data_IF_442817110891
#
_entry.id   IF_442817110891
#
_cell.length_a   1.000
_cell.length_b   1.000
_cell.length_c   1.000
_cell.angle_alpha   90.00
_cell.angle_beta   90.00
_cell.angle_gamma   90.00
#
_symmetry.space_group_name_H-M   'P 1'
#
loop_
_entity.id
_entity.type
_entity.pdbx_description
1 polymer ?
#
# COMPACT_ATOMS: atom_id res chain seq x y z
N UNK A 1 0.93 14.74 -2.01
CA UNK A 1 0.62 13.53 -1.70
C UNK A 1 -1.30 14.25 -1.46
N UNK A 2 -2.25 14.15 -2.17
CA UNK A 2 -3.37 14.12 -1.55
C UNK A 2 -3.99 13.26 -1.25
N UNK A 3 -4.11 13.12 -0.07
CA UNK A 3 -5.11 11.93 0.32
C UNK A 3 -6.84 11.97 0.32
N UNK A 4 -7.09 10.77 -0.71
CA UNK A 4 -8.42 10.98 -0.93
C UNK A 4 -9.59 10.34 -0.17
N UNK A 5 -10.46 11.12 0.67
CA UNK A 5 -11.12 10.51 1.66
C UNK A 5 -12.58 9.98 1.00
N UNK A 6 -12.40 8.55 0.93
CA UNK A 6 -13.57 7.74 0.15
C UNK A 6 -15.07 7.70 0.88
N UNK A 7 -14.79 8.12 1.96
CA UNK A 7 -15.70 8.49 3.38
C UNK A 7 -15.67 9.47 4.05
N UNK A 8 -16.63 10.46 4.36
CA UNK A 8 -17.02 11.31 5.68
C UNK A 8 -17.68 12.01 5.73
N UNK A 9 -18.37 11.39 7.24
CA UNK A 9 -19.09 12.26 7.74
C UNK A 9 -18.22 13.45 8.44
N UNK A 10 -18.68 15.14 8.44
CA UNK A 10 -18.51 16.52 8.65
C UNK A 10 -17.79 16.02 10.30
N UNK A 11 -16.97 16.60 10.67
CA UNK A 11 -15.77 16.68 11.53
C UNK A 11 -15.56 18.29 11.79
N UNK A 12 -16.03 19.05 12.93
CA UNK A 12 -15.52 20.55 13.33
C UNK A 12 -14.36 19.95 13.82
N UNK A 13 -13.64 21.23 13.58
CA UNK A 13 -11.82 21.06 13.99
C UNK A 13 -11.87 20.88 15.14
N UNK A 14 -10.46 20.62 15.44
CA UNK A 14 -9.95 20.94 17.29
C UNK A 14 -8.13 21.34 16.98
N UNK A 15 -7.60 22.29 17.49
CA UNK A 15 -6.26 22.17 17.28
C UNK A 15 -5.84 21.31 18.77
N UNK A 16 -5.03 20.97 18.40
CA UNK A 16 -4.24 19.69 19.51
C UNK A 16 -3.26 18.87 19.16
N UNK A 17 -1.99 18.87 19.65
CA UNK A 17 -0.63 17.87 19.54
C UNK A 17 -1.60 16.24 19.38
N UNK A 18 -0.61 15.92 17.90
CA UNK A 18 -0.64 14.45 17.60
C UNK A 18 -0.27 13.59 18.41
N UNK A 19 0.66 13.95 19.84
CA UNK A 19 1.80 13.19 20.46
C UNK A 19 1.01 11.79 21.28
N UNK A 20 -0.01 11.59 21.43
CA UNK A 20 -0.60 10.54 21.76
C UNK A 20 -1.67 9.24 21.17
N UNK A 21 -1.62 9.55 19.64
CA UNK A 21 -2.34 8.84 18.70
C UNK A 21 -1.70 7.49 18.63
N UNK A 22 -2.44 6.50 18.26
CA UNK A 22 -1.77 4.63 18.12
C UNK A 22 -1.68 4.74 16.89
N UNK A 23 -1.11 4.23 15.76
CA UNK A 23 -1.24 4.03 14.77
C UNK A 23 -0.88 2.41 14.45
N UNK A 24 -1.65 1.85 13.73
CA UNK A 24 -1.00 0.20 13.32
C UNK A 24 -0.72 -0.23 12.38
N UNK A 25 0.22 -0.04 11.77
CA UNK A 25 0.41 -0.73 10.27
C UNK A 25 0.72 -2.17 10.12
N UNK A 26 0.18 -2.46 8.89
CA UNK A 26 -0.44 -3.90 8.75
C UNK A 26 0.82 -4.72 8.47
N UNK A 27 1.96 -3.96 7.31
CA UNK A 27 3.10 -4.27 7.17
C UNK A 27 3.95 -3.75 6.44
N UNK A 28 5.36 -4.42 6.23
CA UNK A 28 6.72 -3.28 6.64
C UNK A 28 6.33 -2.79 4.86
N UNK A 29 5.55 -2.10 4.20
CA UNK A 29 5.87 -0.95 2.99
C UNK A 29 6.78 0.01 2.35
N UNK A 30 7.09 0.69 3.33
CA UNK A 30 7.96 1.91 2.75
C UNK A 30 8.85 2.06 4.50
N UNK A 31 9.84 1.89 4.24
CA UNK A 31 10.94 2.45 5.21
C UNK A 31 10.72 4.36 5.35
N UNK A 32 10.67 4.69 4.36
CA UNK A 32 9.95 6.53 4.62
C UNK A 32 8.94 6.63 5.62
N UNK A 33 8.19 5.93 5.00
CA UNK A 33 6.75 6.10 5.43
C UNK A 33 6.65 5.47 7.31
N UNK A 34 7.06 4.33 7.57
CA UNK A 34 7.76 3.99 8.81
C UNK A 34 8.47 4.81 9.71
N UNK A 35 9.39 5.88 9.04
CA UNK A 35 10.07 6.54 9.63
C UNK A 35 9.25 7.84 9.78
N UNK A 36 8.62 8.33 8.88
CA UNK A 36 7.62 9.42 9.03
C UNK A 36 6.53 9.25 10.29
N UNK A 37 5.86 7.78 10.33
CA UNK A 37 4.69 7.64 11.53
C UNK A 37 5.81 7.72 12.69
N UNK A 38 6.64 7.04 12.51
CA UNK A 38 7.30 6.91 13.77
C UNK A 38 7.70 8.57 14.78
N UNK A 39 7.63 9.17 13.77
CA UNK A 39 7.87 10.61 13.92
C UNK A 39 6.73 11.50 14.80
N UNK A 40 5.56 11.26 13.97
CA UNK A 40 4.68 11.66 14.32
C UNK A 40 3.16 11.13 15.45
N UNK A 41 3.52 9.73 15.70
CA UNK A 41 2.37 8.58 15.98
C UNK A 41 3.38 7.82 17.01
N UNK A 42 2.50 6.89 17.72
CA UNK A 42 3.17 5.94 18.62
C UNK A 42 2.65 4.89 17.50
N UNK A 43 3.81 4.59 16.46
CA UNK A 43 3.48 3.52 15.45
C UNK A 43 3.64 1.80 15.97
N UNK A 44 2.87 1.50 15.66
CA UNK A 44 2.39 -0.28 16.07
C UNK A 44 2.75 -1.04 14.97
N UNK A 45 3.01 -2.16 14.39
CA UNK A 45 4.11 -2.81 13.49
C UNK A 45 3.34 -4.40 13.56
N UNK A 46 2.07 -4.40 13.12
CA UNK A 46 1.61 -5.70 13.05
C UNK A 46 2.36 -7.05 12.68
N UNK A 47 3.62 -7.31 12.09
CA UNK A 47 4.13 -8.18 11.77
C UNK A 47 5.52 -8.64 13.10
N UNK A 48 5.64 -7.63 14.02
CA UNK A 48 6.52 -7.76 15.16
C UNK A 48 5.68 -8.75 16.22
N UNK A 49 4.44 -8.58 15.94
CA UNK A 49 3.36 -9.73 17.14
C UNK A 49 3.43 -10.89 16.70
N UNK A 50 3.95 -11.92 17.64
CA UNK A 50 3.91 -13.29 17.17
C UNK A 50 2.37 -13.89 17.12
N UNK A 51 1.55 -12.74 18.39
CA UNK A 51 0.10 -14.13 18.45
C UNK A 51 -1.00 -12.81 18.38
N UNK A 52 -1.89 -13.17 17.46
CA UNK A 52 -3.23 -12.05 17.18
C UNK A 52 -3.72 -11.82 18.47
N UNK A 53 -3.66 -12.48 19.01
CA UNK A 53 -4.65 -12.75 21.10
C UNK A 53 -3.91 -11.74 21.68
N UNK A 54 -2.57 -11.32 21.48
CA UNK A 54 -1.85 -10.74 22.17
C UNK A 54 -2.07 -9.28 21.69
N UNK A 55 -2.34 -9.01 20.33
CA UNK A 55 -2.52 -7.82 19.87
C UNK A 55 -3.98 -7.03 20.27
N UNK A 56 -4.96 -8.40 20.35
CA UNK A 56 -6.46 -8.06 20.89
C UNK A 56 -5.99 -7.56 22.35
N UNK A 57 -5.47 -8.15 23.22
CA UNK A 57 -5.25 -7.59 24.77
C UNK A 57 -4.88 -6.30 24.96
N UNK A 58 -3.56 -5.79 23.66
CA UNK A 58 -3.02 -4.56 24.55
C UNK A 58 -3.33 -3.75 23.63
N UNK A 59 -3.90 -3.70 22.71
CA UNK A 59 -4.25 -2.64 21.63
C UNK A 59 -5.65 -2.17 20.86
N UNK A 60 -6.45 -3.18 21.51
CA UNK A 60 -7.80 -2.93 20.93
C UNK A 60 -8.27 -2.16 21.20
N UNK A 61 -8.47 -1.12 22.50
CA UNK A 61 -8.44 0.00 22.98
C UNK A 61 -7.98 1.22 23.05
N UNK A 62 -6.69 1.22 21.92
CA UNK A 62 -5.90 2.50 21.30
C UNK A 62 -5.59 2.77 20.26
N UNK A 63 -5.75 1.58 18.90
CA UNK A 63 -5.25 2.06 18.10
C UNK A 63 -6.68 3.19 17.75
N UNK A 64 -6.05 4.04 16.62
CA UNK A 64 -7.18 4.75 16.18
C UNK A 64 -6.89 5.34 14.89
N UNK A 65 -5.66 4.54 14.02
CA UNK A 65 -5.68 4.66 12.76
C UNK A 65 -5.09 3.09 12.33
N UNK A 66 -5.36 3.12 11.27
CA UNK A 66 -4.26 1.87 10.58
C UNK A 66 -4.11 1.99 9.05
N UNK A 67 -3.05 1.81 8.75
CA UNK A 67 -2.34 1.91 7.85
C UNK A 67 -2.23 0.61 6.68
N UNK A 68 -2.85 0.25 5.33
CA UNK A 68 -2.75 -0.64 4.71
C UNK A 68 -2.43 -0.74 4.05
N UNK A 69 -1.84 -2.03 2.70
CA UNK A 69 -1.31 -1.98 1.35
C UNK A 69 -2.65 -2.78 0.74
N UNK A 70 -2.38 -2.87 -1.13
CA UNK A 70 -2.88 -4.11 -1.59
C UNK A 70 -2.56 -5.30 -0.80
N UNK A 71 -1.88 -5.77 -0.33
CA UNK A 71 -1.58 -7.11 0.43
C UNK A 71 -1.96 -6.92 1.70
N UNK A 72 -2.57 -5.97 2.73
CA UNK A 72 -2.76 -6.47 4.01
C UNK A 72 -3.37 -5.44 4.27
N UNK A 73 -5.15 -5.41 4.08
CA UNK A 73 -6.00 -3.47 4.68
C UNK A 73 -6.46 -3.97 5.85
N UNK A 74 -7.76 -3.15 5.82
CA UNK A 74 -8.76 -3.94 7.21
C UNK A 74 -9.78 -4.81 6.59
N UNK A 75 -9.44 -5.92 7.49
CA UNK A 75 -10.64 -7.08 6.83
C UNK A 75 -11.84 -6.27 8.26
N UNK A 76 -12.88 -7.45 8.24
CA UNK A 76 -13.72 -7.00 9.19
C UNK A 76 -13.24 -7.10 10.39
N UNK A 77 -12.70 -8.59 10.94
CA UNK A 77 -11.83 -8.92 11.85
C UNK A 77 -11.44 -7.87 12.47
N UNK A 78 -10.11 -7.17 11.69
CA UNK A 78 -9.50 -5.77 12.08
C UNK A 78 -10.44 -5.41 12.75
N UNK A 79 -11.43 -4.44 12.13
CA UNK A 79 -12.29 -3.77 12.31
C UNK A 79 -13.12 -3.61 13.44
N UNK A 80 -13.66 -5.10 13.72
CA UNK A 80 -14.23 -5.88 14.43
C UNK A 80 -13.35 -5.77 16.49
N UNK A 81 -12.46 -5.75 15.99
CA UNK A 81 -11.03 -6.29 16.89
C UNK A 81 -10.62 -4.62 17.55
N UNK A 82 -10.26 -3.55 16.74
CA UNK A 82 -10.16 -1.96 17.18
C UNK A 82 -11.68 -1.33 17.59
N UNK A 83 -12.19 -1.10 18.67
CA UNK A 83 -12.71 -0.26 19.08
C UNK A 83 -12.51 0.94 18.94
N UNK A 84 -11.83 1.51 19.01
CA UNK A 84 -11.62 3.18 18.57
C UNK A 84 -11.01 3.35 17.62
N UNK A 85 -10.74 2.83 16.53
CA UNK A 85 -10.33 2.96 14.91
C UNK A 85 -11.40 4.05 14.39
N UNK A 86 -10.86 5.15 14.28
CA UNK A 86 -11.27 6.37 13.27
C UNK A 86 -10.93 6.31 11.96
N UNK A 87 -10.11 5.66 11.19
CA UNK A 87 -9.19 6.08 9.92
C UNK A 87 -8.38 4.84 9.80
N UNK A 88 -8.91 4.15 7.89
CA UNK A 88 -7.80 3.33 7.64
C UNK A 88 -7.24 4.11 6.31
N UNK A 89 -6.19 4.32 6.39
CA UNK A 89 -5.27 4.88 5.63
C UNK A 89 -4.86 3.84 4.71
N UNK A 90 -5.17 3.30 2.90
CA UNK A 90 -4.39 2.62 2.84
C UNK A 90 -3.41 3.19 1.66
N UNK A 91 -2.05 3.05 1.69
CA UNK A 91 -0.90 3.00 0.76
C UNK A 91 -1.17 2.33 -0.75
N UNK A 92 -2.63 2.70 -1.11
CA UNK A 92 -2.50 2.13 -2.70
C UNK A 92 -3.65 2.81 -3.14
N UNK A 93 -3.76 2.28 -4.60
CA UNK A 93 -5.15 3.11 -4.95
C UNK A 93 -6.54 2.26 -4.85
N UNK A 94 -5.97 1.05 -4.76
CA UNK A 94 -7.33 -0.01 -4.50
C UNK A 94 -7.51 -0.05 -3.63
N UNK A 95 -8.32 -0.52 -2.72
CA UNK A 95 -9.36 -0.57 -1.26
C UNK A 95 -9.98 -1.49 -1.24
N UNK A 96 -9.70 -2.84 -2.38
CA UNK A 96 -10.25 -4.57 -2.08
C UNK A 96 -9.92 -5.25 -0.87
N UNK A 97 -8.97 -4.76 -0.06
CA UNK A 97 -8.48 -5.38 0.92
C UNK A 97 -8.70 -4.94 2.12
N UNK A 98 -10.07 -3.31 2.35
CA UNK A 98 -10.68 -2.79 3.36
C UNK A 98 -12.02 -3.16 2.92
N UNK A 99 -12.85 -3.47 4.20
CA UNK A 99 -14.32 -4.14 4.41
C UNK A 99 -14.79 -2.49 4.46
N UNK A 100 -15.23 -2.20 3.34
CA UNK A 100 -15.68 -0.62 3.33
C UNK A 100 -17.03 -0.71 3.98
N UNK A 101 -18.12 -1.57 3.64
CA UNK A 101 -19.48 -1.40 4.71
C UNK A 101 -19.07 -1.50 5.95
N UNK A 102 -18.10 -2.15 6.51
CA UNK A 102 -17.97 -2.64 7.96
C UNK A 102 -17.85 -1.06 8.86
N UNK A 103 -16.26 -0.30 7.76
CA UNK A 103 -16.00 0.95 7.89
C UNK A 103 -17.45 1.85 8.14
N UNK A 104 -18.17 1.72 6.98
CA UNK A 104 -19.15 2.51 7.36
C UNK A 104 -20.07 2.92 8.19
N UNK A 105 -20.52 1.28 8.06
CA UNK A 105 -21.50 1.17 9.52
C UNK A 105 -21.30 1.35 10.88
N UNK A 106 -19.51 1.62 10.98
CA UNK A 106 -19.00 2.38 12.23
C UNK A 106 -18.26 3.42 12.56
N UNK A 107 -18.85 4.21 11.10
CA UNK A 107 -18.39 5.56 10.79
C UNK A 107 -16.91 5.80 11.09
N UNK A 108 -15.74 4.90 10.34
CA UNK A 108 -14.77 4.80 10.37
C UNK A 108 -14.49 5.83 8.69
N UNK A 109 -13.62 6.67 8.91
CA UNK A 109 -12.83 6.80 6.87
C UNK A 109 -11.59 5.83 6.69
N UNK A 110 -11.66 6.34 5.19
CA UNK A 110 -11.20 5.53 4.44
C UNK A 110 -10.08 6.40 3.50
N UNK A 111 -9.19 6.85 3.31
CA UNK A 111 -8.15 7.42 2.13
C UNK A 111 -7.82 6.28 1.60
N UNK A 112 -7.34 6.52 0.17
CA UNK A 112 -7.10 5.90 -0.65
C UNK A 112 -5.50 6.88 -1.08
N UNK A 113 -4.98 6.17 -1.85
CA UNK A 113 -3.53 7.28 -2.61
C UNK A 113 -3.67 7.69 -4.53
N UNK A 114 -4.92 7.66 -4.82
CA UNK A 114 -5.32 8.13 -6.11
C UNK A 114 -4.53 8.99 -7.03
N UNK A 115 -4.19 8.96 -8.19
CA UNK A 115 -3.39 9.67 -9.32
C UNK A 115 -1.93 9.78 -9.22
N UNK A 116 -1.58 9.33 -8.14
CA UNK A 116 0.21 9.81 -8.15
C UNK A 116 0.63 8.55 -8.37
N UNK A 117 0.37 7.16 -8.83
CA UNK A 117 1.10 6.64 -9.76
C UNK A 117 0.42 6.26 -10.82
N UNK A 118 -0.40 7.19 -11.50
CA UNK A 118 -1.16 6.81 -12.82
C UNK A 118 0.06 7.23 -13.93
N UNK A 119 0.98 7.74 -13.56
CA UNK A 119 2.11 7.81 -15.06
C UNK A 119 3.42 6.78 -14.60
N UNK A 120 3.60 6.49 -13.70
CA UNK A 120 4.87 5.35 -13.19
C UNK A 120 4.32 3.86 -14.12
N UNK A 121 2.61 3.96 -13.33
CA UNK A 121 1.63 2.45 -13.99
C UNK A 121 2.00 2.63 -15.45
N UNK A 122 2.14 3.83 -16.52
CA UNK A 122 1.44 3.58 -17.37
C UNK A 122 2.58 3.28 -17.99
N UNK A 123 4.33 4.67 -18.04
CA UNK A 123 5.29 3.88 -18.31
C UNK A 123 5.79 2.39 -17.99
N UNK A 124 5.35 1.69 -16.78
CA UNK A 124 5.57 0.36 -16.82
C UNK A 124 4.75 -0.50 -17.98
N UNK A 125 3.46 0.13 -18.15
CA UNK A 125 2.80 -0.65 -19.14
C UNK A 125 3.33 -0.70 -20.49
N UNK A 126 4.04 0.73 -20.64
CA UNK A 126 4.49 0.47 -22.60
C UNK A 126 5.63 0.08 -22.19
N UNK A 127 6.36 -0.07 -21.14
CA UNK A 127 7.85 -0.42 -20.86
C UNK A 127 7.89 -2.51 -21.43
N UNK A 128 6.56 -2.93 -20.32
CA UNK A 128 6.39 -4.05 -21.06
C UNK A 128 5.76 -4.69 -22.22
N UNK A 129 5.20 -3.74 -22.98
CA UNK A 129 4.82 -4.02 -24.13
C UNK A 129 5.83 -3.58 -24.99
N UNK A 130 7.01 -2.81 -24.91
CA UNK A 130 8.43 -3.55 -25.53
C UNK A 130 9.25 -4.47 -25.22
N UNK A 131 8.96 -4.34 -24.16
CA UNK A 131 9.99 -5.67 -23.89
C UNK A 131 9.82 -6.72 -24.18
N UNK A 132 7.99 -7.14 -24.24
CA UNK A 132 7.62 -8.55 -24.82
C UNK A 132 7.71 -8.60 -26.59
N UNK A 133 7.65 -7.15 -27.21
CA UNK A 133 7.31 -7.12 -28.37
C UNK A 133 8.57 -7.52 -29.47
N UNK A 134 9.80 -6.49 -28.50
CA UNK A 134 10.66 -5.97 -29.23
C UNK A 134 11.84 -7.39 -28.47
N UNK A 135 11.72 -8.28 -27.04
CA UNK A 135 12.48 -9.44 -27.25
C UNK A 135 13.21 -8.83 -26.03
N UNK A 136 13.44 -7.88 -25.50
CA UNK A 136 14.41 -6.46 -24.79
C UNK A 136 15.38 -7.25 -23.67
N UNK A 137 14.23 -8.26 -23.00
CA UNK A 137 15.01 -9.43 -21.85
C UNK A 137 15.82 -10.22 -22.18
N UNK A 138 15.08 -10.74 -23.53
CA UNK A 138 16.30 -11.90 -24.09
C UNK A 138 16.89 -11.80 -24.97
N UNK A 139 17.16 -10.42 -25.45
CA UNK A 139 18.41 -10.02 -26.25
C UNK A 139 19.56 -9.41 -25.12
N UNK A 140 19.27 -9.11 -23.84
CA UNK A 140 20.08 -8.67 -23.25
C UNK A 140 20.53 -10.27 -22.30
N UNK A 141 19.98 -11.06 -22.24
CA UNK A 141 20.40 -12.05 -21.69
C UNK A 141 21.42 -12.32 -22.82
N UNK A 142 21.06 -12.63 -24.23
CA UNK A 142 22.21 -13.30 -25.14
C UNK A 142 22.97 -12.21 -25.32
N UNK A 143 22.87 -10.98 -25.28
CA UNK A 143 24.45 -9.87 -25.52
C UNK A 143 25.17 -10.72 -24.14
N UNK A 144 25.06 -10.52 -22.68
CA UNK A 144 25.23 -11.01 -21.39
C UNK A 144 26.01 -12.76 -21.32
N UNK A 145 25.66 -13.27 -21.92
CA UNK A 145 25.72 -14.73 -22.32
C UNK A 145 27.07 -14.59 -23.61
N UNK A 146 27.49 -13.85 -24.05
CA UNK A 146 28.62 -13.49 -24.88
C UNK A 146 28.17 -13.98 -26.51
N UNK A 147 26.93 -14.55 -26.79
CA UNK A 147 26.56 -14.58 -27.89
C UNK A 147 26.55 -13.79 -29.00
N UNK A 148 26.59 -12.89 -28.90
CA UNK A 148 26.57 -11.95 -29.77
C UNK A 148 28.00 -11.60 -30.53
N UNK A 149 28.61 -12.07 -30.32
CA UNK A 149 30.11 -12.34 -30.83
C UNK A 149 30.01 -13.45 -32.04
N UNK A 150 29.01 -14.69 -31.47
CA UNK A 150 28.82 -15.59 -32.67
C UNK A 150 27.41 -15.22 -34.14
N UNK A 151 26.69 -14.83 -33.78
CA UNK A 151 25.79 -14.01 -34.91
C UNK A 151 25.07 -12.78 -34.14
N UNK A 152 23.86 -12.44 -34.86
CA UNK A 152 22.52 -11.44 -34.54
C UNK A 152 21.82 -12.36 -33.78
N UNK A 153 21.31 -11.45 -32.79
CA UNK A 153 19.72 -12.01 -31.96
C UNK A 153 18.76 -11.75 -32.56
N UNK A 154 18.05 -13.14 -33.10
CA UNK A 154 16.77 -12.76 -34.05
C UNK A 154 15.63 -12.21 -33.76
N UNK A 155 15.34 -11.29 -34.37
CA UNK A 155 13.58 -10.57 -34.27
C UNK A 155 12.50 -10.91 -34.80
N UNK A 156 11.68 -11.19 -34.26
CA UNK A 156 10.98 -11.80 -34.61
C UNK A 156 10.02 -11.93 -36.08
N UNK A 157 10.32 -10.46 -36.35
CA UNK A 157 9.81 -10.17 -38.00
C UNK A 157 11.13 -9.34 -38.63
N UNK A 158 12.01 -10.10 -39.21
CA UNK A 158 12.68 -10.04 -40.49
C UNK A 158 11.29 -9.74 -41.99
N UNK A 159 10.55 -8.86 -42.14
CA UNK A 159 9.77 -8.64 -43.11
C UNK A 159 10.56 -8.42 -44.72
N UNK A 160 10.64 -9.98 -45.23
CA UNK A 160 11.13 -9.89 -46.04
C UNK A 160 10.81 -8.88 -47.33
#
# INVERSE_FOLDING_TARGET
MELRVVFSPAVRGAPGGFSEEVVGMTCPMSAYLELQLEKWFTLFKLWETPSRTEFMDRFAGTVRAVVGNTKLGAESELIDSLLRLEIVASYSVGVDKIDLEKCREKGIRVTNTPNVLTDDVADAAIGLMLAALRRICAADVFVRSGLWRNGDFELDTKRR
#
